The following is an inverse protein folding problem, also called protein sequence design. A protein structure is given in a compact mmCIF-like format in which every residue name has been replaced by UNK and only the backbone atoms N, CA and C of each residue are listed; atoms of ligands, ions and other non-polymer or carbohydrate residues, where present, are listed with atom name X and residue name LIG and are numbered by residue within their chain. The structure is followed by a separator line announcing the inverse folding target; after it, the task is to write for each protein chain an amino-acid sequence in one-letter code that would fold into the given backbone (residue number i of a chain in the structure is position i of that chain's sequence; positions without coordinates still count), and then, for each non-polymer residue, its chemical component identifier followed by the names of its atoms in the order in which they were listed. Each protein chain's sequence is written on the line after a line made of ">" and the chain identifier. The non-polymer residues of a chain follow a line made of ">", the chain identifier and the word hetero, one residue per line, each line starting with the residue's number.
data_IF_743543125367
#
_entry.id   IF_743543125367
#
_cell.length_a   1.000
_cell.length_b   1.000
_cell.length_c   1.000
_cell.angle_alpha   90.00
_cell.angle_beta   90.00
_cell.angle_gamma   90.00
#
_symmetry.space_group_name_H-M   'P 1'
#
loop_
_entity.id
_entity.type
_entity.pdbx_description
1 polymer ?
#
# COMPACT_ATOMS: atom_id res chain seq x y z
N UNK A 1 35.04 39.15 12.16
CA UNK A 1 34.61 37.86 11.11
C UNK A 1 34.74 36.66 11.53
N UNK A 2 33.72 35.66 11.82
CA UNK A 2 34.31 34.40 12.62
C UNK A 2 34.64 33.50 11.52
N UNK A 3 35.04 32.86 11.44
CA UNK A 3 36.18 32.08 10.30
C UNK A 3 35.33 30.69 9.87
N UNK A 4 34.45 29.93 11.18
CA UNK A 4 33.18 29.14 10.78
C UNK A 4 31.99 29.24 11.62
N UNK A 5 30.85 28.83 11.61
CA UNK A 5 30.05 28.77 12.54
C UNK A 5 30.13 28.02 13.97
N UNK A 6 31.24 26.70 13.57
CA UNK A 6 31.64 26.30 14.92
C UNK A 6 32.55 26.97 15.76
N UNK A 7 33.04 28.30 15.61
CA UNK A 7 33.76 29.13 16.16
C UNK A 7 33.36 29.99 16.87
N UNK A 8 32.08 30.34 15.93
CA UNK A 8 30.61 31.62 16.64
C UNK A 8 30.02 31.13 17.49
N UNK A 9 29.59 29.65 17.31
CA UNK A 9 28.92 29.00 18.52
C UNK A 9 29.86 29.02 19.68
N UNK A 10 31.04 28.15 19.66
CA UNK A 10 31.95 28.30 20.91
C UNK A 10 32.61 29.93 21.26
N UNK A 11 32.19 31.43 20.61
CA UNK A 11 32.21 32.27 20.61
C UNK A 11 31.48 32.77 22.01
N UNK A 12 29.77 32.28 21.44
CA UNK A 12 28.55 32.46 22.01
C UNK A 12 28.29 31.51 23.44
N UNK A 13 29.23 30.81 23.34
CA UNK A 13 28.81 29.51 24.50
C UNK A 13 29.64 30.27 25.70
N UNK A 14 30.69 30.78 25.60
CA UNK A 14 31.74 31.51 26.48
C UNK A 14 30.80 33.49 26.76
N UNK A 15 30.15 33.36 25.99
CA UNK A 15 29.63 34.24 26.80
C UNK A 15 28.31 34.43 27.72
N UNK A 16 27.83 33.28 28.23
CA UNK A 16 26.63 32.63 28.75
C UNK A 16 27.02 32.39 30.22
N UNK A 17 26.86 33.28 31.06
CA UNK A 17 27.64 32.45 32.77
C UNK A 17 26.68 31.39 32.86
N UNK A 18 28.14 30.24 33.71
CA UNK A 18 27.97 29.34 33.75
C UNK A 18 26.37 29.26 35.01
N UNK A 19 25.32 28.35 34.99
CA UNK A 19 24.14 28.77 35.66
C UNK A 19 24.82 27.13 36.35
N UNK A 20 25.41 26.84 37.61
CA UNK A 20 25.26 26.19 38.79
C UNK A 20 24.28 25.98 39.33
N UNK A 21 23.27 24.87 38.83
CA UNK A 21 22.59 23.96 39.35
C UNK A 21 22.75 22.76 39.57
N UNK A 22 23.22 22.09 40.93
CA UNK A 22 23.35 20.76 41.63
C UNK A 22 22.01 20.01 41.64
N UNK A 23 21.62 19.06 41.21
CA UNK A 23 20.82 18.14 41.87
C UNK A 23 20.86 17.64 42.96
N UNK A 24 20.07 17.75 43.83
CA UNK A 24 19.88 17.30 45.02
C UNK A 24 19.30 15.15 44.87
N UNK A 25 20.33 14.75 45.56
CA UNK A 25 20.34 13.64 46.42
C UNK A 25 19.15 13.42 46.67
N UNK A 26 18.25 11.90 46.08
CA UNK A 26 16.63 11.65 46.88
C UNK A 26 16.99 10.38 47.50
N UNK A 27 17.58 9.48 48.12
CA UNK A 27 17.78 8.57 48.89
C UNK A 27 16.64 6.99 48.13
N UNK A 28 17.61 6.17 47.89
CA UNK A 28 16.76 4.79 47.76
C UNK A 28 16.11 4.68 49.05
N UNK A 29 15.21 3.60 48.73
CA UNK A 29 14.41 3.18 49.94
C UNK A 29 14.30 1.59 49.29
N UNK A 30 14.31 0.17 50.68
CA UNK A 30 14.88 -1.14 50.08
C UNK A 30 13.44 -1.57 50.04
N UNK A 31 13.40 -2.26 49.43
CA UNK A 31 12.68 -3.53 48.67
C UNK A 31 12.26 -4.68 50.52
N UNK A 32 11.68 -5.45 50.90
CA UNK A 32 11.20 -6.75 51.35
C UNK A 32 10.97 -7.57 50.14
N UNK A 33 11.71 -8.74 49.85
CA UNK A 33 11.26 -9.82 49.47
C UNK A 33 10.28 -10.71 49.79
N UNK A 34 9.25 -11.18 49.52
CA UNK A 34 8.67 -12.58 49.39
C UNK A 34 7.57 -13.17 48.52
N UNK A 35 7.58 -14.24 48.39
CA UNK A 35 6.79 -15.67 47.92
C UNK A 35 6.79 -16.39 46.73
N UNK A 36 7.20 -17.16 46.78
CA UNK A 36 7.54 -18.16 45.59
C UNK A 36 6.05 -18.77 45.31
N UNK A 37 5.44 -18.91 43.84
CA UNK A 37 5.07 -20.16 43.07
C UNK A 37 3.95 -20.30 43.19
N UNK A 38 3.17 -21.06 42.68
CA UNK A 38 3.79 -22.30 41.51
C UNK A 38 3.20 -22.29 40.35
N UNK A 39 4.23 -23.09 39.41
CA UNK A 39 3.28 -23.00 37.88
C UNK A 39 1.90 -24.37 38.08
N UNK A 40 0.94 -24.51 36.97
CA UNK A 40 -0.15 -25.48 36.64
C UNK A 40 1.07 -26.21 35.92
N UNK A 41 1.16 -27.33 36.39
CA UNK A 41 1.02 -28.54 34.91
C UNK A 41 -0.04 -28.45 34.08
N UNK A 42 0.80 -29.25 32.96
CA UNK A 42 -0.21 -29.72 31.96
C UNK A 42 -0.70 -30.76 32.49
N UNK A 43 -1.78 -31.69 31.82
CA UNK A 43 -2.32 -33.23 32.10
C UNK A 43 -2.02 -33.48 30.46
N UNK A 44 -1.33 -34.58 30.14
CA UNK A 44 -0.67 -35.42 29.23
C UNK A 44 -2.23 -36.42 29.34
N UNK A 45 -2.60 -36.69 28.81
CA UNK A 45 -3.29 -37.80 27.97
C UNK A 45 -3.68 -38.78 26.79
N UNK A 46 -2.73 -39.47 26.20
CA UNK A 46 -2.69 -40.50 25.49
C UNK A 46 -4.05 -41.39 25.49
N UNK A 47 -4.28 -41.64 24.42
CA UNK A 47 -5.32 -42.96 24.04
C UNK A 47 -5.73 -42.57 22.98
N UNK A 48 -5.19 -43.69 22.20
CA UNK A 48 -5.23 -44.80 20.93
C UNK A 48 -6.41 -45.57 20.79
N UNK A 49 -7.16 -45.09 19.18
CA UNK A 49 -7.47 -46.05 18.50
C UNK A 49 -8.97 -45.93 18.09
N UNK A 50 -9.90 -45.82 17.15
CA UNK A 50 -9.70 -46.88 16.25
C UNK A 50 -10.64 -45.95 15.08
N UNK A 51 -10.24 -46.33 13.92
CA UNK A 51 -10.71 -46.92 12.57
C UNK A 51 -12.18 -46.38 12.61
N UNK A 52 -13.00 -45.69 11.70
CA UNK A 52 -13.51 -46.23 10.31
C UNK A 52 -13.64 -45.53 9.84
N UNK A 53 -13.43 -44.83 8.03
CA UNK A 53 -14.29 -43.85 7.60
C UNK A 53 -15.54 -44.06 7.18
N UNK A 54 -16.80 -43.75 7.50
CA UNK A 54 -18.10 -43.20 7.05
C UNK A 54 -18.14 -42.35 5.67
N UNK A 55 -18.17 -43.10 4.57
CA UNK A 55 -18.62 -42.98 3.54
C UNK A 55 -19.73 -41.44 3.68
N UNK A 56 -19.42 -40.62 3.74
CA UNK A 56 -20.72 -39.35 3.53
C UNK A 56 -21.08 -39.31 2.20
N UNK A 57 -22.23 -39.95 1.99
CA UNK A 57 -22.83 -39.85 0.53
C UNK A 57 -22.70 -38.41 -0.15
N UNK A 58 -22.54 -37.83 -1.20
CA UNK A 58 -22.78 -36.41 -1.90
C UNK A 58 -24.35 -36.80 -1.89
N UNK A 59 -25.11 -35.35 -1.71
CA UNK A 59 -26.83 -35.13 -1.84
C UNK A 59 -26.56 -35.49 -3.94
N UNK A 60 -27.92 -36.10 -4.39
CA UNK A 60 -28.23 -36.04 -5.58
C UNK A 60 -28.29 -35.16 -6.25
N UNK A 61 -27.91 -34.33 -6.76
CA UNK A 61 -29.09 -32.92 -7.39
C UNK A 61 -29.56 -33.18 -8.25
N UNK A 62 -30.84 -33.40 -7.44
CA UNK A 62 -32.47 -33.49 -8.14
C UNK A 62 -32.19 -32.78 -9.06
N UNK A 63 -32.73 -32.93 -10.74
CA UNK A 63 -32.91 -32.14 -11.76
C UNK A 63 -34.24 -31.50 -11.87
N UNK A 64 -34.44 -29.89 -11.99
CA UNK A 64 -35.88 -29.89 -11.95
C UNK A 64 -36.77 -30.37 -13.06
N UNK A 65 -37.65 -30.37 -12.36
CA UNK A 65 -38.72 -30.84 -13.77
C UNK A 65 -38.65 -30.35 -14.65
N UNK A 66 -38.84 -31.10 -16.22
CA UNK A 66 -38.78 -30.40 -17.18
C UNK A 66 -40.29 -29.92 -17.19
N UNK A 67 -40.77 -28.87 -17.58
CA UNK A 67 -42.00 -28.76 -17.67
C UNK A 67 -41.53 -28.06 -19.44
N UNK A 68 -42.61 -29.75 -20.13
CA UNK A 68 -42.63 -29.80 -21.48
C UNK A 68 -43.77 -29.13 -21.80
N UNK A 69 -43.76 -28.08 -22.82
CA UNK A 69 -45.09 -27.90 -23.94
C UNK A 69 -45.74 -27.45 -23.99
N UNK A 70 -46.22 -26.22 -22.52
CA UNK A 70 -46.94 -25.21 -22.87
C UNK A 70 -47.25 -24.19 -23.87
N UNK A 71 -45.99 -23.76 -23.65
CA UNK A 71 -45.28 -22.31 -24.83
C UNK A 71 -45.89 -22.63 -26.20
N UNK A 72 -45.36 -23.96 -26.95
CA UNK A 72 -45.86 -23.77 -28.50
C UNK A 72 -46.98 -24.16 -28.25
N UNK A 73 -48.01 -24.86 -27.51
CA UNK A 73 -49.38 -24.95 -28.11
C UNK A 73 -49.88 -23.55 -28.12
N UNK A 74 -50.09 -22.93 -27.16
CA UNK A 74 -50.56 -21.06 -26.79
C UNK A 74 -49.87 -20.79 -28.27
N UNK A 75 -48.64 -20.78 -28.91
CA UNK A 75 -48.89 -19.63 -29.95
C UNK A 75 -49.23 -20.11 -31.06
N UNK A 76 -49.04 -21.58 -31.32
CA UNK A 76 -49.50 -22.35 -32.19
C UNK A 76 -51.23 -21.93 -32.08
N UNK A 77 -52.03 -21.92 -30.89
CA UNK A 77 -53.70 -21.12 -31.17
C UNK A 77 -53.85 -20.00 -31.51
N UNK A 78 -52.36 -18.99 -30.80
CA UNK A 78 -52.61 -17.63 -31.91
C UNK A 78 -52.91 -17.55 -33.37
N UNK A 79 -51.79 -18.28 -33.62
CA UNK A 79 -51.28 -18.46 -35.01
C UNK A 79 -52.67 -18.69 -35.89
N UNK A 80 -53.00 -20.03 -35.50
CA UNK A 80 -54.40 -20.55 -36.17
C UNK A 80 -55.63 -19.55 -35.99
N UNK A 81 -55.69 -18.58 -34.93
CA UNK A 81 -56.56 -17.87 -35.25
C UNK A 81 -56.24 -16.93 -35.62
N UNK A 82 -55.36 -16.20 -35.91
CA UNK A 82 -54.98 -15.54 -36.83
C UNK A 82 -55.15 -15.48 -37.85
N UNK A 83 -54.86 -16.76 -38.64
CA UNK A 83 -55.23 -17.41 -40.20
C UNK A 83 -56.38 -17.42 -40.50
N UNK A 84 -57.58 -17.73 -39.23
CA UNK A 84 -58.95 -17.72 -39.43
C UNK A 84 -59.46 -16.48 -39.54
N UNK A 85 -59.04 -15.47 -38.95
CA UNK A 85 -59.37 -14.09 -38.86
C UNK A 85 -58.84 -13.68 -40.06
N UNK A 86 -57.42 -13.49 -40.98
CA UNK A 86 -57.54 -12.80 -41.81
C UNK A 86 -57.85 -14.02 -43.15
N UNK A 87 -57.70 -15.38 -43.19
CA UNK A 87 -59.00 -15.86 -44.24
C UNK A 87 -60.40 -15.26 -44.41
N UNK A 88 -61.42 -15.15 -43.33
CA UNK A 88 -62.64 -14.30 -43.86
C UNK A 88 -62.51 -13.35 -44.52
N UNK A 89 -61.29 -12.30 -44.27
CA UNK A 89 -61.41 -10.94 -44.79
C UNK A 89 -60.71 -11.48 -46.19
N UNK A 90 -60.12 -11.62 -46.92
CA UNK A 90 -59.09 -11.94 -47.74
C UNK A 90 -60.26 -12.87 -48.33
N UNK A 91 -61.19 -14.05 -48.23
CA UNK A 91 -62.44 -14.35 -48.85
C UNK A 91 -63.50 -13.15 -49.27
N UNK A 92 -63.77 -12.72 -48.56
CA UNK A 92 -64.49 -11.51 -48.71
C UNK A 92 -64.52 -10.18 -49.66
N UNK A 93 -62.93 -9.63 -49.96
CA UNK A 93 -62.47 -9.27 -50.39
C UNK A 93 -62.08 -9.72 -51.94
N UNK A 94 -62.23 -10.92 -52.11
CA UNK A 94 -62.17 -11.66 -53.36
C UNK A 94 -63.51 -11.41 -53.94
N UNK A 95 -64.50 -11.45 -53.16
CA UNK A 95 -65.80 -11.56 -53.83
C UNK A 95 -66.07 -9.72 -54.45
N UNK A 96 -66.30 -8.99 -53.50
CA UNK A 96 -66.31 -7.89 -53.93
C UNK A 96 -65.04 -7.35 -55.05
N UNK A 97 -64.10 -7.48 -55.42
CA UNK A 97 -63.18 -7.56 -56.38
C UNK A 97 -64.21 -7.81 -57.77
N UNK A 98 -64.43 -8.66 -57.85
CA UNK A 98 -65.27 -9.25 -59.03
C UNK A 98 -66.66 -8.19 -59.46
N UNK A 99 -67.21 -7.74 -58.45
CA UNK A 99 -68.47 -6.83 -58.68
C UNK A 99 -68.09 -5.35 -59.14
N UNK A 100 -66.66 -4.91 -57.93
CA UNK A 100 -66.54 -3.44 -58.35
C UNK A 100 -65.60 -3.37 -59.40
N UNK A 101 -65.17 -3.77 -60.30
CA UNK A 101 -63.53 -3.70 -61.54
C UNK A 101 -64.10 -2.91 -62.59
N UNK A 102 -65.36 -1.79 -62.32
CA UNK A 102 -65.71 -1.28 -63.65
C UNK A 102 -66.17 0.15 -62.84
N UNK A 103 -65.51 0.52 -61.93
CA UNK A 103 -65.29 1.75 -61.12
C UNK A 103 -63.77 2.49 -60.56
N UNK A 104 -63.12 2.86 -61.29
CA UNK A 104 -61.56 2.77 -60.87
C UNK A 104 -61.69 3.88 -59.49
N UNK A 105 -62.58 4.63 -59.26
CA UNK A 105 -62.67 5.72 -57.92
C UNK A 105 -63.06 4.37 -56.53
N UNK A 106 -64.24 3.15 -57.08
CA UNK A 106 -64.42 2.57 -55.85
C UNK A 106 -63.23 1.45 -55.96
N UNK A 107 -62.56 0.90 -56.85
CA UNK A 107 -61.59 -0.50 -56.39
C UNK A 107 -60.50 0.42 -56.14
N UNK A 108 -59.75 1.87 -56.16
CA UNK A 108 -58.70 2.32 -55.42
C UNK A 108 -59.53 2.81 -54.12
N UNK A 109 -60.57 2.88 -53.61
CA UNK A 109 -60.90 2.98 -52.02
C UNK A 109 -61.22 1.74 -51.24
N UNK A 110 -61.43 0.26 -52.02
CA UNK A 110 -61.23 -0.60 -51.00
C UNK A 110 -60.04 -1.48 -51.22
N UNK A 111 -58.81 -0.53 -52.13
CA UNK A 111 -57.66 -1.28 -51.83
C UNK A 111 -57.19 -0.28 -50.82
N UNK A 112 -57.11 1.18 -50.71
CA UNK A 112 -56.95 1.62 -49.50
C UNK A 112 -57.39 1.40 -48.26
N UNK A 113 -58.75 0.71 -47.92
CA UNK A 113 -59.54 0.46 -46.73
C UNK A 113 -58.59 -1.51 -46.25
N UNK A 114 -58.12 -2.08 -47.48
CA UNK A 114 -57.55 -3.85 -47.52
C UNK A 114 -56.35 -3.04 -46.75
N UNK A 115 -55.50 -2.27 -47.37
CA UNK A 115 -54.29 -2.03 -46.85
C UNK A 115 -54.13 -1.25 -45.86
N UNK A 116 -55.26 -0.43 -45.53
CA UNK A 116 -55.08 -0.24 -43.95
C UNK A 116 -54.90 -1.21 -42.58
N UNK A 117 -56.88 -1.97 -42.78
CA UNK A 117 -56.83 -3.26 -42.76
C UNK A 117 -55.67 -4.39 -41.83
N UNK A 118 -54.88 -4.52 -42.88
CA UNK A 118 -53.71 -5.54 -43.16
C UNK A 118 -52.78 -4.84 -41.87
N UNK A 119 -52.37 -3.18 -42.24
CA UNK A 119 -51.60 -2.67 -41.39
C UNK A 119 -52.19 -2.78 -39.78
N UNK A 120 -53.17 -2.67 -39.78
CA UNK A 120 -54.21 -2.56 -38.04
C UNK A 120 -53.68 -3.94 -37.38
N UNK A 121 -54.12 -5.04 -38.51
CA UNK A 121 -53.87 -6.49 -37.69
C UNK A 121 -52.11 -6.49 -38.01
N UNK A 122 -51.00 -6.11 -38.75
CA UNK A 122 -49.98 -6.35 -38.31
C UNK A 122 -49.45 -5.52 -37.52
N UNK A 123 -50.19 -4.22 -36.63
CA UNK A 123 -49.63 -3.65 -35.62
C UNK A 123 -50.24 -4.68 -34.35
N UNK A 124 -51.43 -4.64 -34.45
CA UNK A 124 -52.00 -5.53 -33.47
C UNK A 124 -51.10 -6.91 -33.15
N UNK A 125 -50.89 -7.79 -34.22
CA UNK A 125 -50.08 -8.74 -34.11
C UNK A 125 -48.56 -8.41 -33.23
N UNK A 126 -48.03 -6.98 -33.79
CA UNK A 126 -46.70 -6.81 -32.82
C UNK A 126 -46.96 -6.19 -31.79
N UNK A 127 -48.31 -5.83 -30.70
CA UNK A 127 -48.76 -5.42 -29.77
C UNK A 127 -48.72 -6.46 -28.97
N UNK A 128 -49.24 -7.67 -29.72
CA UNK A 128 -49.58 -8.75 -28.89
C UNK A 128 -48.19 -9.62 -28.18
N UNK A 129 -47.74 -9.59 -29.37
CA UNK A 129 -46.35 -10.14 -29.32
C UNK A 129 -45.51 -9.82 -28.03
N UNK A 130 -45.47 -8.50 -28.10
CA UNK A 130 -44.60 -7.34 -27.30
C UNK A 130 -45.11 -7.31 -25.79
N UNK A 131 -46.42 -7.24 -25.94
CA UNK A 131 -47.14 -7.84 -24.81
C UNK A 131 -47.10 -8.94 -23.75
N UNK A 132 -47.11 -10.20 -24.75
CA UNK A 132 -46.33 -11.41 -24.19
C UNK A 132 -45.13 -11.39 -23.64
N UNK A 133 -43.94 -11.00 -24.40
CA UNK A 133 -42.74 -10.77 -23.91
C UNK A 133 -42.77 -9.85 -21.99
N UNK A 134 -43.75 -9.02 -22.08
CA UNK A 134 -43.27 -7.66 -21.32
C UNK A 134 -44.22 -8.49 -19.88
N UNK A 135 -45.17 -9.23 -20.53
CA UNK A 135 -46.09 -10.13 -19.36
C UNK A 135 -45.16 -11.37 -18.95
N UNK A 136 -44.19 -11.17 -19.60
CA UNK A 136 -42.94 -12.37 -18.63
C UNK A 136 -41.91 -11.59 -18.19
N UNK A 137 -41.85 -10.50 -18.38
CA UNK A 137 -41.10 -8.99 -17.89
C UNK A 137 -39.37 -9.22 -18.49
N UNK A 138 -39.58 -9.70 -19.62
CA UNK A 138 -38.92 -9.85 -20.47
C UNK A 138 -38.99 -8.58 -21.48
N UNK A 139 -38.56 -7.53 -21.07
CA UNK A 139 -38.64 -5.63 -21.09
C UNK A 139 -37.49 -5.57 -22.73
N UNK A 140 -37.04 -6.19 -22.58
CA UNK A 140 -35.75 -6.11 -23.49
C UNK A 140 -36.08 -6.20 -24.92
N UNK A 141 -36.36 -7.57 -24.67
CA UNK A 141 -37.74 -8.39 -25.77
C UNK A 141 -38.79 -7.78 -26.63
N UNK A 142 -39.51 -6.96 -25.56
CA UNK A 142 -40.57 -6.46 -25.59
C UNK A 142 -39.97 -4.88 -26.53
N UNK A 143 -39.44 -4.15 -25.94
CA UNK A 143 -39.10 -2.93 -26.77
C UNK A 143 -38.42 -3.25 -28.17
N UNK A 144 -37.36 -4.63 -28.13
CA UNK A 144 -37.10 -4.84 -29.58
C UNK A 144 -37.97 -5.62 -30.25
N UNK A 145 -39.06 -5.99 -30.31
CA UNK A 145 -40.19 -6.41 -30.76
C UNK A 145 -40.75 -5.30 -31.23
N UNK A 146 -41.24 -4.25 -30.42
CA UNK A 146 -41.72 -2.89 -31.22
C UNK A 146 -40.88 -1.55 -32.05
N UNK A 147 -39.73 -1.85 -31.60
CA UNK A 147 -38.39 -1.06 -32.23
C UNK A 147 -38.35 -2.04 -34.20
N UNK A 148 -38.28 -3.15 -33.89
CA UNK A 148 -38.73 -3.44 -35.41
C UNK A 148 -39.93 -3.55 -35.89
N UNK A 149 -41.18 -3.31 -35.36
CA UNK A 149 -42.65 -3.07 -35.59
C UNK A 149 -42.24 -1.76 -36.32
N UNK A 150 -41.73 -0.37 -35.11
CA UNK A 150 -41.32 0.41 -36.17
C UNK A 150 -40.57 0.97 -36.87
N UNK A 151 -39.97 -0.02 -37.58
CA UNK A 151 -39.38 0.15 -38.89
C UNK A 151 -40.23 -0.31 -39.88
N UNK A 152 -41.43 -0.88 -40.00
CA UNK A 152 -42.36 -0.90 -40.48
C UNK A 152 -43.30 -0.20 -40.59
N UNK A 153 -43.39 0.63 -39.70
CA UNK A 153 -44.76 1.81 -39.47
C UNK A 153 -43.96 2.68 -38.25
N UNK A 154 -43.09 3.72 -38.91
CA UNK A 154 -42.46 4.55 -38.50
C UNK A 154 -42.90 5.90 -37.55
N UNK A 155 -44.43 5.62 -38.18
CA UNK A 155 -44.93 7.39 -37.71
C UNK A 155 -46.36 6.28 -37.00
N UNK A 156 -46.46 5.18 -36.32
CA UNK A 156 -47.41 4.93 -35.74
C UNK A 156 -47.37 5.07 -33.99
N UNK A 157 -48.10 6.29 -33.84
CA UNK A 157 -48.51 6.33 -32.32
C UNK A 157 -48.64 5.65 -30.96
N UNK A 158 -49.27 3.89 -31.72
CA UNK A 158 -49.32 2.95 -30.87
C UNK A 158 -48.30 2.24 -30.29
N UNK A 159 -46.98 1.90 -31.48
CA UNK A 159 -45.72 1.23 -31.35
C UNK A 159 -45.13 2.10 -30.82
N UNK A 160 -45.08 3.42 -30.57
CA UNK A 160 -44.59 4.63 -30.47
C UNK A 160 -44.47 4.55 -28.41
N UNK A 161 -45.87 4.99 -28.76
CA UNK A 161 -46.22 4.83 -26.89
C UNK A 161 -45.98 3.31 -26.12
N UNK A 162 -46.37 2.73 -26.85
CA UNK A 162 -45.85 0.92 -26.01
C UNK A 162 -44.37 0.75 -26.15
N UNK A 163 -43.48 1.18 -26.94
CA UNK A 163 -42.19 1.66 -27.06
C UNK A 163 -41.41 2.16 -25.78
N UNK A 164 -42.22 3.69 -25.31
CA UNK A 164 -41.75 4.37 -24.27
C UNK A 164 -42.37 3.74 -22.92
N UNK A 165 -43.45 3.24 -22.87
CA UNK A 165 -43.79 2.52 -22.18
C UNK A 165 -42.76 1.06 -21.32
N UNK A 166 -42.68 0.37 -22.36
CA UNK A 166 -41.67 -0.58 -21.66
C UNK A 166 -40.43 -0.80 -21.84
N UNK A 167 -39.90 0.68 -22.14
CA UNK A 167 -38.45 1.32 -21.91
C UNK A 167 -38.55 1.92 -20.65
N UNK A 168 -39.81 2.65 -20.10
CA UNK A 168 -39.58 3.25 -18.95
C UNK A 168 -39.62 1.41 -17.69
N UNK A 169 -40.73 0.65 -18.01
CA UNK A 169 -40.52 -0.96 -17.55
C UNK A 169 -39.35 -1.23 -17.11
N UNK A 170 -38.68 -1.35 -18.39
CA UNK A 170 -37.51 -1.83 -18.30
C UNK A 170 -35.93 -0.98 -17.46
N UNK A 171 -36.36 0.39 -17.18
CA UNK A 171 -35.29 0.97 -16.35
C UNK A 171 -36.06 0.73 -15.41
N UNK A 172 -36.86 0.61 -14.99
CA UNK A 172 -37.75 0.37 -13.56
C UNK A 172 -36.92 -0.88 -13.28
N UNK A 173 -37.06 -2.22 -13.79
CA UNK A 173 -36.67 -3.57 -13.63
C UNK A 173 -35.37 -3.36 -13.70
N UNK A 174 -34.26 -2.46 -14.33
CA UNK A 174 -32.74 -2.77 -13.84
C UNK A 174 -32.44 -2.19 -12.78
N UNK A 175 -33.36 -0.69 -12.44
CA UNK A 175 -32.64 -0.09 -11.23
C UNK A 175 -33.26 -1.33 -9.91
N UNK A 176 -34.59 -2.00 -9.61
CA UNK A 176 -34.87 -3.30 -8.98
C UNK A 176 -33.94 -3.61 -8.57
N UNK A 177 -33.03 -4.68 -9.88
CA UNK A 177 -32.55 -5.74 -9.71
C UNK A 177 -31.07 -5.29 -9.29
N UNK A 178 -31.04 -3.68 -9.09
CA UNK A 178 -29.46 -3.11 -9.11
C UNK A 178 -29.54 -3.15 -7.89
N UNK A 179 -30.81 -2.33 -6.91
CA UNK A 179 -31.06 -2.32 -5.70
C UNK A 179 -30.94 -3.37 -5.09
N UNK A 180 -31.87 -4.43 -5.73
CA UNK A 180 -31.68 -5.97 -4.90
C UNK A 180 -29.67 -6.71 -4.84
N UNK A 181 -29.44 -6.30 -5.82
CA UNK A 181 -28.09 -6.95 -5.73
C UNK A 181 -27.31 -5.68 -4.96
N UNK A 182 -27.38 -4.56 -4.89
CA UNK A 182 -26.25 -4.04 -3.89
C UNK A 182 -27.01 -4.05 -2.35
N UNK A 183 -28.30 -4.52 -1.92
CA UNK A 183 -28.65 -4.82 -0.48
C UNK A 183 -28.17 -6.45 -0.22
N UNK A 184 -27.91 -7.53 -1.25
CA UNK A 184 -27.31 -8.19 -0.94
C UNK A 184 -26.15 -8.23 -0.73
N UNK A 185 -25.31 -7.68 -0.98
CA UNK A 185 -23.88 -6.94 -0.83
C UNK A 185 -23.80 -6.16 0.43
N UNK A 186 -24.67 -5.61 1.17
CA UNK A 186 -24.85 -4.67 2.25
C UNK A 186 -25.36 -5.96 3.36
N UNK A 187 -25.94 -6.44 3.03
CA UNK A 187 -26.12 -7.66 3.83
C UNK A 187 -25.21 -8.88 4.98
N UNK A 188 -24.55 -8.93 3.66
CA UNK A 188 -23.40 -9.71 4.15
C UNK A 188 -22.08 -8.45 4.70
N UNK A 189 -22.33 -7.27 5.00
CA UNK A 189 -21.20 -6.69 5.20
C UNK A 189 -19.78 -5.94 4.35
N UNK A 190 -20.11 -6.49 3.08
CA UNK A 190 -19.88 -6.11 1.68
C UNK A 190 -20.17 -4.77 1.19
N UNK A 191 -20.10 -3.32 2.08
CA UNK A 191 -20.61 -2.14 1.55
C UNK A 191 -19.59 -1.52 0.47
N UNK A 192 -18.35 -2.41 0.28
CA UNK A 192 -17.69 -1.52 -1.15
C UNK A 192 -18.27 -2.14 -2.33
N UNK A 193 -18.61 -2.96 -2.35
CA UNK A 193 -20.13 -3.98 -3.59
C UNK A 193 -20.65 -3.01 -3.84
N UNK A 194 -21.59 -2.93 -2.50
CA UNK A 194 -22.94 -2.38 -2.53
C UNK A 194 -22.33 -0.78 -3.11
N UNK A 195 -21.90 -0.29 -2.66
CA UNK A 195 -21.64 1.26 -3.33
C UNK A 195 -21.13 1.11 -4.84
N UNK A 196 -20.36 0.25 -4.99
CA UNK A 196 -20.18 0.22 -6.40
C UNK A 196 -20.75 0.22 -7.10
N UNK A 197 -22.08 -1.26 -6.94
CA UNK A 197 -23.19 -0.99 -7.58
C UNK A 197 -24.06 -0.44 -7.86
N UNK A 198 -24.19 0.50 -6.69
CA UNK A 198 -25.70 1.39 -6.77
C UNK A 198 -24.62 2.97 -7.16
N UNK A 199 -23.60 3.33 -7.32
CA UNK A 199 -22.77 4.32 -8.12
C UNK A 199 -23.03 4.19 -9.45
N UNK A 200 -22.85 2.96 -10.10
CA UNK A 200 -23.18 2.32 -11.38
C UNK A 200 -23.98 2.95 -12.48
N UNK A 201 -25.10 2.62 -11.10
CA UNK A 201 -26.74 2.64 -11.55
C UNK A 201 -26.83 4.30 -11.76
N UNK A 202 -26.65 5.30 -10.75
CA UNK A 202 -26.91 6.07 -10.27
C UNK A 202 -26.36 7.45 -11.40
N UNK A 203 -24.72 6.97 -12.14
CA UNK A 203 -24.17 7.59 -13.26
C UNK A 203 -25.37 7.77 -14.69
N UNK A 204 -26.46 6.61 -14.82
CA UNK A 204 -27.33 6.81 -15.84
C UNK A 204 -28.48 7.88 -15.07
N UNK A 205 -28.89 7.18 -13.78
CA UNK A 205 -30.25 8.12 -13.13
C UNK A 205 -29.71 9.22 -11.45
N UNK A 206 -29.45 10.31 -12.40
CA UNK A 206 -28.59 11.38 -11.47
C UNK A 206 -29.53 11.75 -10.22
N UNK A 207 -30.69 11.95 -10.67
CA UNK A 207 -31.89 12.27 -9.73
C UNK A 207 -32.41 11.56 -9.42
N UNK A 208 -32.11 10.20 -9.05
CA UNK A 208 -33.22 9.18 -8.46
C UNK A 208 -33.07 9.25 -6.89
N UNK A 209 -33.91 9.81 -6.31
CA UNK A 209 -33.96 10.07 -4.44
C UNK A 209 -33.68 8.84 -3.60
N UNK A 210 -34.07 7.75 -4.77
CA UNK A 210 -34.00 6.43 -4.00
C UNK A 210 -32.58 6.07 -4.27
N UNK A 211 -32.11 6.10 -5.06
CA UNK A 211 -30.64 5.54 -5.72
C UNK A 211 -29.28 6.43 -4.86
N UNK A 212 -29.86 8.12 -4.57
CA UNK A 212 -29.46 9.17 -3.68
C UNK A 212 -29.24 8.61 -2.27
N UNK A 213 -30.32 8.10 -1.70
CA UNK A 213 -30.76 7.29 -0.34
C UNK A 213 -29.60 6.71 -0.29
N UNK A 214 -29.63 5.41 -1.17
CA UNK A 214 -28.77 4.01 -0.91
C UNK A 214 -27.48 4.17 -0.99
N UNK A 215 -26.69 5.64 -1.45
CA UNK A 215 -25.70 5.40 -2.09
C UNK A 215 -25.08 6.30 -0.55
N UNK A 216 -26.02 7.27 0.01
CA UNK A 216 -25.83 8.03 1.07
C UNK A 216 -25.60 6.72 2.59
N UNK A 217 -26.28 5.70 2.55
CA UNK A 217 -26.33 4.17 3.18
C UNK A 217 -25.34 3.47 3.21
N UNK A 218 -24.84 3.13 2.10
CA UNK A 218 -23.82 2.20 1.74
C UNK A 218 -22.56 3.09 1.90
N UNK A 219 -22.12 4.17 1.59
CA UNK A 219 -21.11 5.25 1.74
C UNK A 219 -20.76 5.16 3.68
N UNK A 220 -21.96 5.37 4.29
CA UNK A 220 -21.66 5.54 5.38
C UNK A 220 -21.19 4.04 6.26
N UNK A 221 -21.96 2.70 5.25
CA UNK A 221 -21.29 1.57 5.80
C UNK A 221 -20.12 1.24 5.66
N UNK A 222 -19.47 1.80 4.46
CA UNK A 222 -18.32 1.32 4.03
C UNK A 222 -17.25 2.37 5.39
N UNK A 223 -17.66 3.58 5.25
CA UNK A 223 -16.66 4.10 5.74
C UNK A 223 -16.54 3.92 7.45
N UNK A 224 -17.70 3.37 7.96
CA UNK A 224 -17.62 2.69 9.03
C UNK A 224 -17.06 1.15 9.48
N UNK A 225 -17.26 0.62 8.11
CA UNK A 225 -16.15 -0.89 7.78
C UNK A 225 -14.57 -0.45 7.58
N UNK A 226 -14.33 0.54 6.79
CA UNK A 226 -12.90 1.15 6.56
C UNK A 226 -12.34 1.74 7.95
N UNK A 227 -12.88 2.08 8.79
CA UNK A 227 -12.45 2.73 10.22
C UNK A 227 -12.12 1.69 11.11
N UNK A 228 -13.20 0.99 10.82
CA UNK A 228 -12.94 -0.46 12.04
C UNK A 228 -11.82 -1.45 12.00
N UNK A 229 -11.77 -1.53 10.23
CA UNK A 229 -10.76 -2.53 9.71
C UNK A 229 -8.84 -1.66 9.75
N UNK A 230 -9.04 -0.27 9.75
CA UNK A 230 -7.56 0.29 10.38
C UNK A 230 -7.29 0.48 11.65
N UNK A 231 -8.38 0.54 12.64
CA UNK A 231 -8.44 0.08 14.01
C UNK A 231 -7.82 -1.13 14.31
N UNK A 232 -8.11 -2.31 13.65
CA UNK A 232 -7.79 -3.67 13.93
C UNK A 232 -6.19 -3.44 13.63
N UNK A 233 -5.57 -2.90 12.66
CA UNK A 233 -4.39 -2.97 12.11
C UNK A 233 -3.36 -1.95 13.28
N UNK A 234 -4.30 -0.74 13.57
CA UNK A 234 -3.80 -0.10 14.48
C UNK A 234 -3.57 -0.63 15.80
N UNK A 235 -4.33 -1.53 16.53
CA UNK A 235 -4.66 -2.42 17.56
C UNK A 235 -2.51 -2.99 17.34
N UNK A 236 -2.53 -3.74 16.42
CA UNK A 236 -1.53 -4.79 15.89
C UNK A 236 -0.19 -3.72 15.75
N UNK A 237 -0.16 -2.15 15.96
CA UNK A 237 0.80 -1.30 15.78
C UNK A 237 1.30 -1.68 13.68
N UNK A 238 0.65 -2.22 13.35
CA UNK A 238 0.39 -2.42 11.92
C UNK A 238 0.06 -0.85 10.82
N UNK A 239 0.93 0.19 10.94
CA UNK A 239 0.13 1.49 10.71
C UNK A 239 0.31 1.87 9.33
N UNK A 240 0.75 1.08 8.78
CA UNK A 240 0.96 1.53 6.99
C UNK A 240 -0.11 0.52 6.51
N UNK A 241 -0.71 -0.36 7.01
CA UNK A 241 -2.25 -1.00 6.76
C UNK A 241 -2.88 -0.32 6.77
N UNK A 242 -3.08 0.17 8.34
CA UNK A 242 -4.25 1.75 8.42
C UNK A 242 -4.23 2.65 7.43
N UNK A 243 -2.92 2.65 7.57
CA UNK A 243 -2.61 4.02 6.37
C UNK A 243 -3.47 3.42 4.61
N UNK A 244 -2.95 2.41 4.27
CA UNK A 244 -3.22 1.76 2.87
C UNK A 244 -4.69 1.70 3.17
N UNK A 245 -5.88 1.30 4.06
CA UNK A 245 -7.04 0.94 4.12
C UNK A 245 -7.77 1.84 4.22
N UNK A 246 -7.49 3.08 4.85
CA UNK A 246 -8.14 4.60 4.89
C UNK A 246 -8.05 4.96 3.34
N UNK A 247 -6.75 5.16 2.63
CA UNK A 247 -6.27 5.79 1.42
C UNK A 247 -6.58 5.11 0.19
N UNK A 248 -7.37 3.65 0.58
CA UNK A 248 -8.24 3.07 -0.43
C UNK A 248 -9.60 3.56 -0.45
N UNK A 249 -10.49 3.40 0.91
CA UNK A 249 -11.77 4.01 1.22
C UNK A 249 -12.12 5.52 0.49
N UNK A 250 -10.79 6.25 0.36
CA UNK A 250 -10.87 7.95 0.27
C UNK A 250 -10.91 7.37 -1.39
N UNK A 251 -10.49 6.73 -2.01
CA UNK A 251 -10.58 6.46 -3.24
C UNK A 251 -11.91 6.25 -3.84
N UNK A 252 -12.46 5.60 -2.90
CA UNK A 252 -14.01 5.47 -3.46
C UNK A 252 -15.18 6.38 -2.80
N UNK A 253 -15.05 6.90 -1.59
CA UNK A 253 -15.88 8.10 -0.94
C UNK A 253 -14.86 9.32 -0.94
N UNK A 254 -14.71 10.24 -2.10
CA UNK A 254 -14.13 11.46 -1.88
C UNK A 254 -14.34 12.49 -1.23
N UNK A 255 -13.37 12.91 -0.73
CA UNK A 255 -13.61 14.27 0.05
C UNK A 255 -14.38 14.47 2.00
N UNK A 256 -14.64 12.74 2.05
CA UNK A 256 -14.63 12.72 3.41
C UNK A 256 -13.82 13.03 4.39
N UNK A 257 -14.50 14.52 5.26
CA UNK A 257 -12.89 14.72 6.12
C UNK A 257 -13.20 13.27 7.85
N UNK A 258 -13.66 12.73 7.86
CA UNK A 258 -13.57 11.47 8.66
C UNK A 258 -12.26 10.81 8.30
N UNK A 259 -11.86 10.34 7.33
CA UNK A 259 -11.26 9.59 6.66
C UNK A 259 -10.34 10.48 6.18
N UNK A 260 -10.27 11.67 6.08
CA UNK A 260 -8.54 12.58 6.14
C UNK A 260 -8.30 12.77 7.65
N UNK A 261 -9.01 12.74 8.21
CA UNK A 261 -8.31 12.79 9.77
C UNK A 261 -7.55 11.68 10.49
N UNK A 262 -8.18 10.39 9.93
CA UNK A 262 -7.87 9.19 10.19
C UNK A 262 -6.66 8.91 9.22
N UNK A 263 -6.74 9.34 7.98
CA UNK A 263 -5.17 9.26 6.89
C UNK A 263 -4.43 9.98 7.77
N UNK A 264 -4.31 10.94 8.19
CA UNK A 264 -3.20 12.06 8.17
C UNK A 264 -2.70 11.54 9.79
N UNK A 265 -3.46 11.13 10.62
CA UNK A 265 -3.36 10.12 11.67
C UNK A 265 -2.42 8.55 11.17
N UNK A 266 -3.04 7.71 10.96
CA UNK A 266 -1.84 6.68 10.69
C UNK A 266 -0.90 6.96 9.65
N UNK A 267 -1.07 8.17 8.83
CA UNK A 267 0.38 8.27 8.38
C UNK A 267 1.19 8.68 9.23
N UNK A 268 0.97 9.62 10.13
CA UNK A 268 2.10 9.97 10.99
C UNK A 268 2.58 9.03 11.98
N UNK A 269 1.65 8.20 12.94
CA UNK A 269 1.74 7.00 13.25
C UNK A 269 2.98 5.86 12.75
N UNK A 270 2.68 5.92 11.25
CA UNK A 270 3.82 5.22 10.52
C UNK A 270 4.86 6.00 10.42
N UNK A 271 5.06 6.91 10.06
CA UNK A 271 6.29 7.85 10.07
C UNK A 271 7.37 7.60 11.43
N UNK A 272 6.57 8.26 12.85
CA UNK A 272 6.70 8.01 14.22
C UNK A 272 7.57 6.75 14.27
N UNK A 273 6.71 5.54 14.16
CA UNK A 273 6.74 4.22 14.12
C UNK A 273 8.55 3.75 13.61
N UNK A 274 8.53 4.30 12.01
CA UNK A 274 9.70 4.46 11.17
C UNK A 274 10.88 4.96 11.65
N UNK A 275 10.12 5.90 12.09
CA UNK A 275 11.76 6.91 13.12
C UNK A 275 12.17 6.33 14.20
N UNK A 276 11.09 5.98 15.06
CA UNK A 276 12.00 5.15 16.06
C UNK A 276 13.02 4.04 16.17
N UNK A 277 12.33 3.19 14.73
CA UNK A 277 13.44 1.67 14.39
C UNK A 277 14.28 2.45 13.78
N UNK A 278 14.82 3.55 12.94
CA UNK A 278 15.97 3.91 12.08
C UNK A 278 17.11 4.57 13.53
N UNK A 279 16.33 5.24 14.51
CA UNK A 279 16.63 5.25 15.53
C UNK A 279 17.18 4.33 15.85
N UNK A 280 16.98 3.44 16.45
CA UNK A 280 17.27 1.83 16.57
C UNK A 280 18.46 1.75 16.18
N UNK A 281 18.18 1.25 14.97
CA UNK A 281 19.07 0.94 14.13
C UNK A 281 20.59 1.84 13.79
N UNK A 282 20.08 3.62 14.21
CA UNK A 282 21.73 4.57 13.86
C UNK A 282 22.60 4.34 15.11
N UNK A 283 21.46 4.18 16.33
CA UNK A 283 22.33 3.94 17.72
C UNK A 283 23.11 2.68 17.75
N UNK A 284 22.67 1.66 16.59
CA UNK A 284 23.57 0.42 16.56
C UNK A 284 24.69 0.19 15.72
N UNK A 285 24.92 1.70 15.05
CA UNK A 285 25.72 1.92 14.19
C UNK A 285 25.20 1.96 13.13
N UNK A 286 23.99 0.91 12.66
CA UNK A 286 23.05 0.35 11.36
C UNK A 286 23.25 1.63 10.65
N UNK A 287 23.95 2.78 10.00
CA UNK A 287 23.09 3.86 9.41
C UNK A 287 22.58 3.27 8.06
N UNK A 288 23.29 2.50 6.92
CA UNK A 288 22.50 1.99 6.20
C UNK A 288 21.48 1.27 6.11
N UNK A 289 21.03 0.34 7.34
CA UNK A 289 19.97 -0.37 7.82
C UNK A 289 18.68 0.72 7.86
N UNK A 290 19.28 1.73 8.67
CA UNK A 290 18.34 2.97 9.08
C UNK A 290 17.88 3.74 7.81
N UNK A 291 18.72 4.29 6.97
CA UNK A 291 18.64 4.79 5.53
C UNK A 291 17.79 3.61 4.42
N UNK A 292 17.93 2.60 4.30
CA UNK A 292 17.27 1.63 3.58
C UNK A 292 15.51 1.72 3.90
N UNK A 293 16.04 1.81 5.35
CA UNK A 293 14.57 1.44 6.06
C UNK A 293 13.16 3.07 5.72
N UNK A 294 14.08 4.36 5.97
CA UNK A 294 13.36 5.60 5.78
C UNK A 294 13.09 5.54 4.20
N UNK A 295 13.90 4.82 3.33
CA UNK A 295 13.81 5.30 1.81
C UNK A 295 12.68 4.67 1.02
N UNK A 296 12.32 2.66 2.38
CA UNK A 296 11.42 2.16 1.96
C UNK A 296 9.90 3.20 2.05
N UNK A 297 10.00 3.36 3.23
CA UNK A 297 8.62 4.63 4.19
C UNK A 297 8.39 5.56 3.17
N UNK A 298 9.65 6.41 2.69
CA UNK A 298 9.08 7.32 1.90
C UNK A 298 8.50 6.98 0.48
N UNK A 299 8.64 5.69 -0.47
CA UNK A 299 8.10 5.09 -1.46
C UNK A 299 6.83 4.88 -0.63
N UNK A 300 6.25 4.98 0.10
CA UNK A 300 4.84 4.70 1.05
C UNK A 300 3.94 5.97 0.88
N UNK A 301 4.79 6.90 1.65
CA UNK A 301 4.83 8.26 2.14
C UNK A 301 5.46 9.15 1.29
N UNK A 302 5.50 9.43 0.13
CA UNK A 302 6.59 10.03 -0.25
C UNK A 302 7.22 11.34 0.14
N UNK A 303 6.01 12.22 0.65
CA UNK A 303 5.69 13.74 0.58
C UNK A 303 5.73 13.95 2.56
N UNK A 304 5.97 12.88 3.13
CA UNK A 304 6.48 13.06 4.78
C UNK A 304 7.82 13.55 5.33
N UNK A 305 7.76 14.78 5.55
CA UNK A 305 8.80 15.74 6.35
C UNK A 305 9.19 15.15 7.13
N UNK A 306 8.73 14.55 7.96
CA UNK A 306 9.40 13.77 9.33
C UNK A 306 10.17 12.50 8.82
N UNK A 307 9.83 11.98 7.58
CA UNK A 307 10.69 11.13 7.09
C UNK A 307 11.89 11.41 6.49
N UNK A 308 11.52 12.40 5.63
CA UNK A 308 12.70 13.35 5.00
C UNK A 308 13.75 14.16 6.00
N UNK A 309 13.25 14.68 7.15
CA UNK A 309 14.12 15.50 8.33
C UNK A 309 15.15 14.18 8.83
N UNK A 310 14.45 12.99 9.43
CA UNK A 310 15.16 12.15 9.56
C UNK A 310 15.91 11.36 8.99
N UNK A 311 16.09 10.98 7.78
CA UNK A 311 16.73 10.74 6.34
C UNK A 311 18.35 11.39 6.27
N UNK A 312 17.83 12.63 6.32
CA UNK A 312 19.34 13.49 6.25
C UNK A 312 19.62 13.94 7.62
N UNK A 313 19.24 13.54 8.86
CA UNK A 313 19.62 13.56 10.15
C UNK A 313 20.90 12.63 10.02
N UNK A 314 20.25 11.00 9.80
CA UNK A 314 20.69 9.84 9.62
C UNK A 314 22.06 9.72 8.58
N UNK A 315 21.85 10.62 7.91
CA UNK A 315 22.66 10.54 6.53
C UNK A 315 24.04 11.72 7.15
N UNK A 316 23.82 12.70 7.55
CA UNK A 316 24.65 13.87 8.03
C UNK A 316 25.09 12.91 9.29
N UNK A 317 24.67 12.24 10.44
CA UNK A 317 25.34 11.73 11.69
C UNK A 317 26.26 10.18 10.97
N UNK A 318 26.24 9.64 10.07
CA UNK A 318 27.06 8.58 9.37
C UNK A 318 28.50 8.72 9.51
N UNK A 319 29.59 8.02 9.99
CA UNK A 319 30.97 8.32 9.88
C UNK A 319 31.37 7.93 8.79
N UNK A 320 32.23 8.50 8.37
CA UNK A 320 32.83 8.80 7.45
C UNK A 320 34.19 7.83 7.44
N UNK A 321 34.53 6.84 6.21
CA UNK A 321 36.08 6.11 6.76
C UNK A 321 36.90 6.97 6.19
N UNK A 322 38.18 6.93 6.93
CA UNK A 322 39.14 7.75 6.51
C UNK A 322 40.04 7.15 5.51
N UNK A 323 39.99 5.96 4.60
CA UNK A 323 40.16 5.84 3.36
C UNK A 323 39.39 6.17 2.22
N UNK A 324 38.44 6.79 2.58
CA UNK A 324 37.79 7.60 1.21
C UNK A 324 38.66 9.03 1.05
N UNK A 325 39.42 9.83 2.15
CA UNK A 325 39.23 11.09 2.48
C UNK A 325 41.10 10.93 1.66
N UNK A 326 41.45 11.80 0.94
CA UNK A 326 43.06 12.23 0.42
C UNK A 326 43.91 12.55 1.25
N UNK A 327 44.84 12.02 1.66
CA UNK A 327 45.98 12.71 3.02
C UNK A 327 46.88 13.94 1.82
N UNK A 328 47.08 14.86 3.16
CA UNK A 328 47.60 16.21 2.59
C UNK A 328 48.84 15.72 2.46
N UNK A 329 49.44 15.01 3.28
CA UNK A 329 50.94 14.51 3.36
C UNK A 329 51.17 12.90 3.80
N UNK A 330 51.94 12.58 3.84
CA UNK A 330 52.37 11.03 4.19
C UNK A 330 51.02 10.22 3.61
N UNK A 331 50.74 8.75 3.94
CA UNK A 331 50.11 8.03 3.08
C UNK A 331 49.89 6.62 3.70
N UNK A 332 48.63 6.52 4.03
CA UNK A 332 48.56 4.84 4.40
C UNK A 332 48.16 3.96 3.06
N UNK A 333 48.92 2.40 3.26
CA UNK A 333 48.84 2.07 2.28
C UNK A 333 47.32 1.27 2.58
N UNK A 334 46.08 1.31 1.82
CA UNK A 334 45.24 0.43 2.54
C UNK A 334 45.14 -0.67 1.81
N UNK A 335 44.21 -1.46 2.38
CA UNK A 335 44.32 -3.10 1.88
C UNK A 335 45.44 -3.89 1.61
N UNK A 336 46.65 -3.59 2.09
CA UNK A 336 47.95 -3.80 1.75
C UNK A 336 48.57 -5.26 2.99
N UNK A 337 48.77 -6.34 2.59
CA UNK A 337 49.59 -7.31 3.77
C UNK A 337 48.30 -8.35 3.95
N UNK A 338 48.64 -8.81 5.05
CA UNK A 338 47.39 -9.70 6.22
C UNK A 338 47.72 -9.14 7.55
N UNK A 339 46.44 -8.21 7.56
CA UNK A 339 45.93 -7.85 8.86
C UNK A 339 45.29 -9.03 9.59
N UNK A 340 46.52 -9.48 10.34
CA UNK A 340 46.43 -10.78 10.86
C UNK A 340 47.14 -10.35 12.78
N UNK A 341 46.65 -10.79 14.14
CA UNK A 341 47.48 -10.11 15.03
C UNK A 341 47.85 -11.57 15.39
N UNK A 342 48.85 -11.49 16.48
CA UNK A 342 49.49 -13.08 16.91
C UNK A 342 48.44 -13.87 17.06
N UNK A 343 47.10 -13.50 17.81
CA UNK A 343 46.56 -14.07 18.57
C UNK A 343 45.38 -15.02 16.99
N UNK A 344 45.76 -14.54 16.28
CA UNK A 344 45.35 -15.10 14.22
C UNK A 344 43.89 -14.34 14.36
N UNK A 345 43.57 -13.23 14.77
CA UNK A 345 42.53 -12.48 14.44
C UNK A 345 42.58 -11.50 13.30
N UNK A 346 41.70 -11.85 11.92
CA UNK A 346 41.68 -11.55 11.18
C UNK A 346 40.95 -10.17 11.32
N UNK A 347 41.82 -8.45 10.40
CA UNK A 347 40.60 -7.51 10.51
C UNK A 347 40.94 -7.16 9.22
N UNK A 348 40.95 -8.32 7.99
CA UNK A 348 40.27 -7.78 6.75
C UNK A 348 39.06 -7.44 6.46
N UNK A 349 38.05 -8.31 7.59
CA UNK A 349 36.43 -8.10 7.65
C UNK A 349 36.11 -6.72 7.72
N UNK A 350 36.99 -5.63 8.15
CA UNK A 350 36.70 -4.22 8.26
C UNK A 350 36.29 -3.58 6.82
N UNK A 351 36.87 -3.79 5.96
CA UNK A 351 36.98 -3.74 4.55
C UNK A 351 38.08 -2.62 4.02
N UNK A 352 38.83 -1.93 5.37
CA UNK A 352 39.55 -0.71 5.56
C UNK A 352 40.41 -1.10 6.21
N UNK A 353 41.67 -1.66 6.30
CA UNK A 353 42.60 -1.98 7.17
C UNK A 353 43.92 -1.07 6.42
N UNK A 354 45.36 -0.62 7.16
CA UNK A 354 46.39 -0.49 6.47
C UNK A 354 47.18 -1.21 7.60
N UNK A 355 48.67 -1.30 7.73
CA UNK A 355 49.53 -1.84 8.80
C UNK A 355 50.57 -0.70 8.38
N UNK A 356 50.62 -0.17 10.11
CA UNK A 356 51.94 1.33 9.56
C UNK A 356 53.22 0.35 11.24
N UNK A 357 54.23 0.90 10.04
CA UNK A 357 55.19 0.66 10.93
C UNK A 357 55.68 1.99 11.69
N UNK A 358 57.10 1.81 12.02
CA UNK A 358 57.90 3.24 12.21
C UNK A 358 58.06 4.12 11.43
N UNK A 359 57.80 5.65 12.17
CA UNK A 359 57.93 6.67 11.39
C UNK A 359 56.56 7.02 10.61
N UNK A 360 55.60 6.27 10.02
CA UNK A 360 54.71 6.20 9.30
C UNK A 360 53.66 7.39 9.73
N UNK A 361 53.65 9.02 9.24
CA UNK A 361 52.93 9.57 9.68
C UNK A 361 52.16 10.24 8.34
N UNK A 362 50.42 10.19 8.76
CA UNK A 362 49.75 10.75 7.80
C UNK A 362 48.73 11.69 8.36
N UNK A 363 48.68 12.58 7.57
CA UNK A 363 48.08 14.04 7.84
C UNK A 363 46.54 14.27 6.99
N UNK A 364 45.65 14.27 7.38
CA UNK A 364 44.46 14.82 6.41
C UNK A 364 43.71 16.30 7.00
N UNK A 365 43.08 17.32 5.96
CA UNK A 365 42.46 18.23 6.16
C UNK A 365 41.41 17.49 6.87
N UNK A 366 40.70 18.27 7.52
CA UNK A 366 38.92 17.66 8.08
C UNK A 366 38.04 18.75 8.10
N UNK A 367 38.86 20.06 7.87
CA UNK A 367 37.89 21.14 7.48
C UNK A 367 37.30 21.70 8.77
N UNK A 368 37.08 20.78 10.18
CA UNK A 368 36.63 20.84 11.56
C UNK A 368 35.18 20.51 11.43
N UNK A 369 35.22 19.59 10.34
CA UNK A 369 33.45 18.44 10.07
C UNK A 369 33.34 17.64 11.07
N UNK A 370 34.70 17.45 11.66
CA UNK A 370 34.14 16.10 12.59
C UNK A 370 34.67 16.23 13.76
N UNK A 371 33.63 15.78 14.67
CA UNK A 371 33.45 15.73 15.96
C UNK A 371 34.72 14.54 16.88
N UNK A 372 34.65 13.29 16.09
CA UNK A 372 36.14 12.72 16.61
C UNK A 372 36.39 12.01 15.92
N UNK A 373 37.42 10.94 15.54
CA UNK A 373 38.16 9.76 15.09
C UNK A 373 37.63 8.30 15.81
N UNK A 374 37.76 7.74 15.53
CA UNK A 374 37.57 6.25 15.75
C UNK A 374 38.55 5.22 15.23
N UNK A 375 38.93 4.46 15.85
CA UNK A 375 40.03 3.54 15.31
C UNK A 375 39.99 2.05 16.27
N UNK A 376 40.23 0.65 15.41
CA UNK A 376 41.13 -0.07 16.07
C UNK A 376 42.55 -0.69 15.77
N UNK A 377 43.02 -0.39 17.12
CA UNK A 377 44.20 -0.70 17.36
C UNK A 377 44.53 -2.06 17.62
N UNK A 378 45.56 -2.93 16.47
CA UNK A 378 45.95 -4.33 17.02
C UNK A 378 47.46 -4.35 17.05
N UNK A 379 48.05 -5.15 17.51
CA UNK A 379 49.62 -6.22 17.34
C UNK A 379 49.44 -6.23 16.02
N UNK A 380 50.31 -6.24 14.74
CA UNK A 380 50.80 -7.14 13.71
C UNK A 380 51.20 -8.28 14.14
N UNK A 381 51.08 -9.51 13.52
CA UNK A 381 51.57 -10.81 13.80
C UNK A 381 52.90 -10.68 13.43
N UNK A 382 53.65 -9.90 13.48
CA UNK A 382 55.52 -9.64 12.74
C UNK A 382 55.86 -8.98 14.44
N UNK A 383 55.02 -8.16 14.78
CA UNK A 383 55.81 -7.44 15.89
C UNK A 383 56.52 -8.15 16.68
N UNK A 384 57.56 -7.67 17.56
CA UNK A 384 58.87 -7.82 18.06
C UNK A 384 58.19 -8.33 19.60
N UNK A 385 58.71 -9.67 20.28
CA UNK A 385 58.38 -9.83 21.73
C UNK A 385 58.66 -8.68 22.71
N UNK A 386 59.68 -8.11 22.26
CA UNK A 386 60.30 -6.91 22.55
C UNK A 386 59.64 -5.83 22.79
N UNK A 387 58.77 -5.48 21.72
CA UNK A 387 58.33 -4.40 20.87
C UNK A 387 57.33 -3.41 21.23
N UNK A 388 57.13 -2.47 21.84
CA UNK A 388 56.41 -1.22 22.22
C UNK A 388 55.70 -0.32 21.52
N UNK A 389 54.65 -0.44 20.66
CA UNK A 389 54.21 1.04 20.29
C UNK A 389 52.78 1.50 20.30
N UNK A 390 52.97 2.88 20.22
CA UNK A 390 51.33 3.33 19.84
C UNK A 390 51.37 4.19 19.12
N UNK A 391 49.93 4.57 18.68
CA UNK A 391 49.46 5.51 18.34
C UNK A 391 49.21 6.66 18.81
N UNK A 392 50.00 7.80 17.56
CA UNK A 392 49.45 9.09 18.36
C UNK A 392 48.45 9.84 17.66
N UNK A 393 47.87 10.85 18.12
CA UNK A 393 46.30 11.71 17.18
C UNK A 393 46.93 13.11 17.62
N UNK A 394 47.09 14.04 16.56
CA UNK A 394 47.27 15.67 16.55
C UNK A 394 46.61 15.79 16.04
N UNK A 395 45.74 17.09 16.30
CA UNK A 395 44.89 17.73 16.03
C UNK A 395 45.35 19.29 15.71
N UNK A 396 45.79 19.75 14.11
CA UNK A 396 46.61 21.37 14.33
C UNK A 396 47.62 21.27 14.84
N UNK A 397 48.71 20.41 14.73
CA UNK A 397 49.83 20.19 15.36
C UNK A 397 50.06 19.91 16.61
N UNK A 398 48.80 19.92 17.66
CA UNK A 398 48.85 19.73 18.91
C UNK A 398 48.68 18.16 19.22
N UNK A 399 49.21 17.58 20.12
CA UNK A 399 49.05 15.67 20.47
C UNK A 399 47.99 16.01 21.29
N UNK A 400 46.90 15.54 20.78
CA UNK A 400 45.42 15.40 21.48
C UNK A 400 45.26 13.70 22.26
N UNK A 401 45.81 13.19 21.73
CA UNK A 401 45.59 11.43 22.64
C UNK A 401 46.97 10.98 21.74
N UNK A 402 47.52 9.70 22.94
CA UNK A 402 48.32 8.48 22.70
C UNK A 402 47.34 7.33 22.92
N UNK A 403 47.54 6.45 22.08
CA UNK A 403 46.97 4.82 22.23
C UNK A 403 47.70 4.40 23.87
N UNK A 404 46.74 3.15 24.17
CA UNK A 404 47.91 2.39 25.29
C UNK A 404 49.14 2.25 24.25
N UNK A 405 50.23 1.79 24.98
CA UNK A 405 51.05 0.62 24.57
C UNK A 405 50.69 -1.06 24.31
N UNK A 406 51.07 -0.99 22.80
CA UNK A 406 50.94 -2.06 22.15
C UNK A 406 51.80 -2.81 22.25
N UNK A 407 52.33 -3.77 22.63
CA UNK A 407 52.79 -5.45 22.45
C UNK A 407 52.22 -6.57 21.77
N UNK A 408 53.01 -7.05 21.50
CA UNK A 408 53.12 -8.40 21.01
C UNK A 408 51.86 -9.51 21.39
N UNK A 409 51.62 -9.36 23.12
CA UNK A 409 50.72 -9.68 24.05
C UNK A 409 49.47 -8.42 24.17
N UNK A 410 49.16 -7.50 23.43
CA UNK A 410 47.94 -6.74 23.54
C UNK A 410 47.25 -6.93 22.71
N UNK A 411 45.91 -7.32 23.28
CA UNK A 411 44.59 -7.44 22.47
C UNK A 411 44.00 -6.04 21.40
N UNK A 412 43.32 -6.57 21.20
CA UNK A 412 42.91 -5.93 19.58
C UNK A 412 42.44 -4.12 20.81
N UNK A 413 42.60 -2.97 20.66
CA UNK A 413 42.37 -1.67 21.13
C UNK A 413 41.10 -1.23 20.67
N UNK A 414 40.15 -0.66 20.98
CA UNK A 414 38.92 0.96 20.27
C UNK A 414 39.69 1.84 20.91
N UNK A 415 40.07 2.31 20.39
CA UNK A 415 40.88 4.16 20.12
C UNK A 415 40.09 5.06 19.70
N UNK A 416 40.00 6.22 20.63
CA UNK A 416 38.86 7.05 20.20
C UNK A 416 39.20 8.37 20.80
N UNK A 417 39.03 9.72 20.00
CA UNK A 417 39.42 10.81 20.01
C UNK A 417 39.00 11.35 20.22
N UNK A 418 38.46 12.50 20.33
CA UNK A 418 38.14 14.08 20.30
C UNK A 418 39.04 14.91 19.43
N UNK A 419 37.96 14.95 18.34
CA UNK A 419 38.72 16.62 16.94
C UNK A 419 37.56 17.68 16.53
N UNK A 420 36.97 17.80 17.78
CA UNK A 420 36.11 18.95 17.42
C UNK A 420 36.85 20.02 16.99
N UNK A 421 36.39 20.29 15.96
CA UNK A 421 37.06 21.44 15.43
C UNK A 421 38.64 22.21 14.28
N UNK A 422 39.03 20.60 14.58
CA UNK A 422 40.18 20.54 13.68
C UNK A 422 40.15 20.60 12.39
N UNK A 423 41.17 21.71 12.10
CA UNK A 423 41.25 22.00 10.79
C UNK A 423 41.91 20.68 10.18
N UNK A 424 42.87 20.34 11.05
CA UNK A 424 44.00 19.44 10.12
C UNK A 424 44.07 18.16 11.42
N UNK A 425 44.29 16.34 11.20
CA UNK A 425 44.45 15.59 11.67
C UNK A 425 45.71 14.87 11.42
N UNK A 426 46.60 14.60 12.50
CA UNK A 426 47.63 13.96 11.92
C UNK A 426 47.74 12.42 12.83
N UNK A 427 48.36 11.54 12.01
CA UNK A 427 48.43 10.12 13.15
C UNK A 427 49.95 9.68 12.93
N UNK A 428 50.27 9.35 13.98
CA UNK A 428 51.58 9.65 13.61
C UNK A 428 51.88 7.86 14.27
N UNK A 429 52.39 6.67 13.65
CA UNK A 429 52.93 5.97 14.96
C UNK A 429 54.25 5.99 15.99
N UNK A 430 54.03 5.85 16.98
CA UNK A 430 55.12 5.94 17.98
C UNK A 430 55.54 4.82 18.64
N UNK A 431 56.76 4.63 19.08
CA UNK A 431 57.79 3.40 19.27
C UNK A 431 58.58 2.85 18.53
N UNK A 432 58.81 1.88 18.64
CA UNK A 432 60.09 0.78 18.39
C UNK A 432 60.41 0.90 17.21
N UNK A 433 61.63 0.79 16.46
CA UNK A 433 61.66 1.64 15.38
C UNK A 433 61.42 0.41 14.21
N UNK A 434 61.36 -0.89 14.37
CA UNK A 434 60.47 -1.89 13.74
C UNK A 434 59.37 -2.36 13.88
N UNK A 435 58.76 -2.03 14.92
CA UNK A 435 57.15 -2.34 15.54
C UNK A 435 55.99 -2.07 14.68
N UNK A 436 55.32 -2.94 14.44
CA UNK A 436 54.11 -2.89 13.07
C UNK A 436 52.81 -3.12 13.87
N UNK A 437 51.98 -2.19 13.09
CA UNK A 437 50.77 -2.48 14.33
C UNK A 437 49.62 -2.14 13.28
N UNK A 438 48.35 -2.84 13.43
CA UNK A 438 47.29 -2.97 12.29
C UNK A 438 46.18 -2.03 12.89
N UNK A 439 45.95 -1.09 11.91
CA UNK A 439 45.14 0.03 12.42
C UNK A 439 43.62 -0.33 11.37
N UNK A 440 42.67 -0.61 12.08
CA UNK A 440 41.62 -0.66 10.88
C UNK A 440 39.87 -0.08 11.52
N UNK A 441 39.16 0.36 10.61
CA UNK A 441 37.93 0.86 10.90
C UNK A 441 37.90 2.09 11.31
N UNK A 442 38.89 3.06 10.20
CA UNK A 442 39.17 4.35 10.76
C UNK A 442 38.26 5.28 10.51
N UNK A 443 37.15 5.65 11.11
CA UNK A 443 36.06 6.56 10.93
C UNK A 443 36.02 7.88 11.85
N UNK A 444 36.00 8.82 10.77
CA UNK A 444 35.39 10.28 11.27
C UNK A 444 34.19 10.87 11.54
N UNK A 445 33.62 10.79 12.52
CA UNK A 445 32.22 10.81 13.34
C UNK A 445 32.10 12.35 13.16
N UNK A 446 30.65 12.80 12.08
CA UNK A 446 30.11 14.43 12.52
C UNK A 446 30.50 15.23 13.71
#
# INVERSE_FOLDING_TARGET
>A
RFRSAAVMKRALQNLLPANDAKPSSMTARSVPDSGSAPRPEQPNTKKKAEKTPMKEKKPKKEKPPKKKGGKKLLLLLVVVLLVLAGGATVAMSSVLKEEGANLPLVGSAISKVNEENVRKQEIESILTEAAAYADAKDYANAVKCIADGLTRYPEDASLTAKKAEYESQQAAQSKQDTLEQAAAYAAVGNYKSALETIQLAQKQLVSDAELLQKVAEYTDGYKKSAINAAAQYEQSRDYLNAYKTIKDALALVDRDASLNVKLSLYEQNYADAVVAEADSKAAASDFDGARSLLNAALKEIPNNETLKTKLSQISAAQPVSLASLTPINGSFEWGNGEPKDPFGNDYSASGTYTIVGCANTVEYRVYGNYSKITMTIAPDKDLGENDACCIQVYADDVLIKTSPTITRKTDAVQFSVSIEGAEYIKIVHGGEYWGKLILSNIQLWP
#
